data_IF_230697799892
#
_entry.id   IF_230697799892
#
_cell.length_a   1.000
_cell.length_b   1.000
_cell.length_c   1.000
_cell.angle_alpha   90.00
_cell.angle_beta   90.00
_cell.angle_gamma   90.00
#
_symmetry.space_group_name_H-M   'P 1'
#
loop_
_entity.id
_entity.type
_entity.pdbx_description
1 polymer ?
#
# COMPACT_ATOMS: atom_id res chain seq x y z
N UNK A 1 -26.94 -46.26 32.99
CA UNK A 1 -26.86 -47.04 34.06
C UNK A 1 -25.59 -48.14 34.30
N UNK A 2 -24.84 -48.02 35.20
CA UNK A 2 -24.05 -49.27 35.48
C UNK A 2 -22.64 -49.48 35.00
N UNK A 3 -21.84 -48.48 35.86
CA UNK A 3 -20.48 -49.16 35.76
C UNK A 3 -19.65 -50.01 36.53
N UNK A 4 -18.57 -50.48 36.31
CA UNK A 4 -17.88 -50.89 37.49
C UNK A 4 -15.97 -51.19 37.06
N UNK A 5 -15.34 -50.56 37.87
CA UNK A 5 -14.07 -50.50 38.29
C UNK A 5 -13.50 -51.87 38.56
N UNK A 6 -12.06 -51.80 38.20
CA UNK A 6 -11.27 -52.34 39.21
C UNK A 6 -9.83 -53.00 38.45
N UNK A 7 -8.56 -52.07 38.39
CA UNK A 7 -7.14 -51.99 39.23
C UNK A 7 -6.28 -53.63 38.65
N UNK A 8 -4.89 -53.49 38.24
CA UNK A 8 -3.97 -52.90 38.49
C UNK A 8 -2.70 -53.43 37.56
N UNK A 9 -1.91 -51.95 37.72
CA UNK A 9 -0.30 -51.35 38.09
C UNK A 9 0.81 -52.22 38.12
N UNK A 10 1.94 -52.56 37.62
CA UNK A 10 3.50 -52.68 37.96
C UNK A 10 4.30 -51.88 36.80
N UNK A 11 5.31 -51.49 37.90
CA UNK A 11 6.68 -50.90 37.62
C UNK A 11 7.25 -50.97 36.46
N UNK A 12 8.76 -51.15 36.54
CA UNK A 12 9.42 -49.53 36.65
C UNK A 12 10.60 -49.47 36.21
N UNK A 13 11.10 -47.94 35.77
CA UNK A 13 12.20 -47.53 35.47
C UNK A 13 13.52 -48.66 34.37
N UNK A 14 14.54 -47.91 33.49
CA UNK A 14 15.86 -47.86 33.35
C UNK A 14 16.15 -46.58 32.62
N UNK A 15 17.41 -46.30 33.19
CA UNK A 15 18.20 -44.71 32.74
C UNK A 15 18.87 -45.55 32.20
N UNK A 16 19.04 -45.08 30.98
CA UNK A 16 20.53 -44.79 29.97
C UNK A 16 21.12 -43.71 29.86
N UNK A 17 22.43 -43.41 30.38
CA UNK A 17 22.83 -42.28 29.84
C UNK A 17 24.33 -42.88 28.85
N UNK A 18 24.48 -42.08 28.19
CA UNK A 18 25.85 -42.36 27.45
C UNK A 18 26.29 -41.17 26.45
N UNK A 19 27.25 -40.20 27.65
CA UNK A 19 27.47 -39.52 26.64
C UNK A 19 29.46 -39.68 25.98
N UNK A 20 29.30 -39.43 25.02
CA UNK A 20 30.70 -39.18 24.15
C UNK A 20 30.25 -38.35 22.96
N UNK A 21 31.52 -37.23 22.95
CA UNK A 21 31.76 -36.41 21.75
C UNK A 21 32.25 -37.19 20.86
N UNK A 22 32.54 -36.78 19.46
CA UNK A 22 33.44 -36.93 18.98
C UNK A 22 33.17 -35.42 18.06
N UNK A 23 34.57 -34.68 17.72
CA UNK A 23 34.65 -33.52 17.36
C UNK A 23 34.73 -33.94 15.87
N UNK A 24 34.36 -33.03 14.89
CA UNK A 24 34.06 -32.62 13.38
C UNK A 24 34.08 -31.26 13.05
N UNK A 25 35.88 -30.83 12.86
CA UNK A 25 35.65 -29.63 12.04
C UNK A 25 35.44 -29.90 10.89
N UNK A 26 34.58 -28.44 10.38
CA UNK A 26 33.87 -28.21 8.89
C UNK A 26 33.49 -26.66 8.71
N UNK A 27 34.64 -26.10 7.74
CA UNK A 27 34.39 -24.73 7.72
C UNK A 27 32.79 -24.84 6.72
N UNK A 28 31.71 -23.65 7.68
CA UNK A 28 30.66 -23.67 7.12
C UNK A 28 30.57 -21.87 6.90
N UNK A 29 30.51 -21.46 5.91
CA UNK A 29 30.41 -20.06 5.25
C UNK A 29 29.03 -19.51 6.13
N UNK A 30 29.26 -18.79 7.49
CA UNK A 30 28.40 -17.98 8.20
C UNK A 30 27.67 -16.67 6.61
N UNK A 31 26.17 -17.53 6.50
CA UNK A 31 25.90 -16.15 5.53
C UNK A 31 24.47 -16.77 5.34
N UNK A 32 23.93 -16.88 6.52
CA UNK A 32 22.50 -17.01 7.00
C UNK A 32 21.82 -15.69 6.98
N UNK A 33 21.44 -15.09 6.14
CA UNK A 33 20.33 -14.53 6.42
C UNK A 33 19.23 -15.01 6.78
N UNK A 34 18.94 -14.75 8.17
CA UNK A 34 17.66 -15.36 8.92
C UNK A 34 16.21 -14.70 7.99
N UNK A 35 15.49 -15.39 7.29
CA UNK A 35 14.56 -15.15 6.36
C UNK A 35 13.42 -15.41 8.09
N UNK A 36 12.50 -14.20 7.87
CA UNK A 36 11.75 -14.13 9.39
C UNK A 36 10.80 -15.10 9.39
N UNK A 37 10.41 -16.01 10.16
CA UNK A 37 9.58 -17.21 10.11
C UNK A 37 8.07 -16.56 10.24
N UNK A 38 8.24 -15.30 10.45
CA UNK A 38 6.74 -14.51 10.56
C UNK A 38 5.98 -14.21 9.36
N UNK A 39 6.62 -13.79 8.26
CA UNK A 39 5.90 -13.34 6.91
C UNK A 39 5.45 -14.63 6.67
N UNK A 40 3.87 -14.90 7.00
CA UNK A 40 3.28 -15.45 6.16
C UNK A 40 2.62 -14.86 4.97
N UNK A 41 2.57 -15.30 3.98
CA UNK A 41 2.13 -15.15 2.64
C UNK A 41 0.62 -14.47 3.28
N UNK A 42 0.33 -12.95 3.08
CA UNK A 42 -0.83 -12.46 2.90
C UNK A 42 -1.81 -12.72 2.20
N UNK A 43 -3.06 -13.64 2.72
CA UNK A 43 -3.74 -14.03 2.09
C UNK A 43 -4.81 -13.10 1.59
N UNK A 44 -5.39 -12.83 0.48
CA UNK A 44 -6.05 -12.44 -0.33
C UNK A 44 -7.43 -11.48 1.08
N UNK A 45 -8.05 -12.11 1.83
CA UNK A 45 -9.29 -11.71 2.49
C UNK A 45 -8.09 -10.46 3.94
N UNK A 46 -6.87 -10.81 4.10
CA UNK A 46 -6.28 -9.91 4.61
C UNK A 46 -6.00 -8.48 4.16
N UNK A 47 -6.58 -8.36 2.71
CA UNK A 47 -6.75 -7.37 1.81
C UNK A 47 -7.65 -6.13 2.38
N UNK A 48 -8.73 -7.07 2.52
CA UNK A 48 -10.08 -5.49 2.43
C UNK A 48 -9.97 -5.50 4.17
N UNK A 49 -8.73 -3.97 4.32
CA UNK A 49 -9.09 -3.78 5.52
C UNK A 49 -9.78 -2.56 5.79
N UNK A 50 -10.57 -2.30 5.14
CA UNK A 50 -11.31 -0.71 4.57
C UNK A 50 -13.28 -1.07 4.99
N UNK A 51 -13.21 -1.53 6.48
CA UNK A 51 -15.00 -1.80 7.07
C UNK A 51 -15.49 -0.44 6.09
N UNK A 52 -16.97 -0.46 5.81
CA UNK A 52 -17.72 0.73 5.25
C UNK A 52 -17.50 1.80 6.16
N UNK A 53 -17.33 2.87 5.66
CA UNK A 53 -16.72 4.25 6.44
C UNK A 53 -16.88 4.40 7.69
N UNK A 54 -15.86 4.25 8.81
CA UNK A 54 -15.69 4.74 9.72
C UNK A 54 -16.69 5.80 10.40
N UNK A 55 -17.44 5.59 11.26
CA UNK A 55 -18.33 6.35 11.30
C UNK A 55 -17.50 7.54 12.70
N UNK A 56 -16.63 7.13 13.44
CA UNK A 56 -15.70 7.55 14.31
C UNK A 56 -14.59 7.72 14.19
N UNK A 57 -13.32 8.05 14.77
CA UNK A 57 -12.38 8.56 15.32
C UNK A 57 -11.70 7.05 15.98
N UNK A 58 -12.61 6.43 16.80
CA UNK A 58 -11.89 5.33 17.66
C UNK A 58 -11.86 4.02 16.58
N UNK A 59 -12.77 3.85 15.65
CA UNK A 59 -12.95 2.76 14.88
C UNK A 59 -12.02 3.12 13.72
N UNK A 60 -11.51 4.57 13.10
CA UNK A 60 -11.00 4.89 11.97
C UNK A 60 -9.17 4.32 12.85
N UNK A 61 -9.29 4.86 13.96
CA UNK A 61 -7.81 4.52 14.79
C UNK A 61 -7.70 2.86 14.51
N UNK A 62 -8.40 2.25 14.62
CA UNK A 62 -8.05 0.62 14.94
C UNK A 62 -7.72 0.55 13.67
N UNK A 63 -8.62 0.79 12.01
CA UNK A 63 -8.49 0.77 10.75
C UNK A 63 -6.87 1.25 10.77
N UNK A 64 -6.74 2.62 10.56
CA UNK A 64 -5.41 2.88 10.66
C UNK A 64 -4.30 1.60 11.03
N UNK A 65 -4.55 1.53 12.79
CA UNK A 65 -3.26 0.28 13.28
C UNK A 65 -3.30 -0.95 12.59
N UNK A 66 -4.29 -1.60 12.10
CA UNK A 66 -4.16 -2.67 11.04
C UNK A 66 -3.43 -2.37 10.01
N UNK A 67 -3.76 -1.35 9.26
CA UNK A 67 -2.94 -0.50 7.78
C UNK A 67 -1.50 -0.78 8.22
N UNK A 68 -0.67 0.38 9.65
CA UNK A 68 0.33 0.13 9.75
C UNK A 68 0.98 -1.13 10.41
N UNK A 69 0.37 -2.40 10.71
CA UNK A 69 0.71 -3.46 11.27
C UNK A 69 1.04 -4.26 10.02
N UNK A 70 0.44 -3.79 8.82
CA UNK A 70 0.51 -4.56 7.24
C UNK A 70 1.54 -4.16 6.56
N UNK A 71 2.18 -3.18 7.02
CA UNK A 71 3.16 -2.49 6.28
C UNK A 71 4.67 -2.43 7.43
N UNK A 72 4.66 -2.81 8.73
CA UNK A 72 5.54 -2.71 9.62
C UNK A 72 6.54 -3.21 9.34
N UNK A 73 7.17 -4.29 8.38
CA UNK A 73 8.20 -4.45 7.65
C UNK A 73 8.75 -3.46 6.79
N UNK A 74 8.03 -2.98 5.74
CA UNK A 74 8.96 -2.15 4.97
C UNK A 74 8.75 -0.42 5.55
N UNK A 75 8.51 -0.20 6.78
CA UNK A 75 8.00 0.85 7.19
C UNK A 75 9.50 2.07 7.37
N UNK A 76 10.42 0.99 7.67
CA UNK A 76 11.88 1.74 8.10
C UNK A 76 12.26 2.05 6.27
N UNK A 77 12.22 0.97 5.58
CA UNK A 77 12.99 1.19 4.09
C UNK A 77 12.43 2.28 3.53
N UNK A 78 10.98 2.11 3.43
CA UNK A 78 10.17 3.54 2.73
C UNK A 78 10.77 4.66 3.67
N UNK A 79 10.56 4.79 5.07
CA UNK A 79 10.83 5.76 5.95
C UNK A 79 12.24 6.73 5.09
N UNK A 80 13.17 5.85 5.06
CA UNK A 80 14.87 5.77 4.87
C UNK A 80 15.00 6.21 3.30
N UNK A 81 14.12 5.78 2.51
CA UNK A 81 14.49 6.04 1.02
C UNK A 81 12.96 7.43 0.90
N UNK A 82 12.46 7.67 1.46
CA UNK A 82 11.40 8.91 2.09
C UNK A 82 10.44 8.80 0.22
N UNK A 83 9.80 7.15 -0.05
CA UNK A 83 8.91 6.91 -0.89
C UNK A 83 7.30 6.38 -0.27
N UNK A 84 6.36 6.85 -1.30
CA UNK A 84 4.93 5.95 -0.59
C UNK A 84 5.10 5.09 -1.48
N UNK A 85 4.38 3.89 -1.01
CA UNK A 85 3.40 3.16 -1.91
C UNK A 85 2.59 2.88 -1.51
N UNK A 86 2.22 2.81 -3.11
CA UNK A 86 0.77 2.85 -3.32
C UNK A 86 0.18 1.39 -4.32
N UNK A 87 -0.42 0.46 -3.22
CA UNK A 87 -1.29 -0.84 -4.20
C UNK A 87 -1.35 -0.36 -5.52
N UNK A 88 -1.60 -1.36 -6.80
CA UNK A 88 -2.41 -0.95 -8.12
C UNK A 88 -3.44 -1.16 -8.19
N UNK A 89 -3.94 -2.03 -7.12
CA UNK A 89 -5.27 -2.93 -6.82
C UNK A 89 -5.95 -2.23 -5.31
N UNK A 90 -5.98 -1.18 -5.19
CA UNK A 90 -6.18 -0.18 -4.02
C UNK A 90 -7.35 0.12 -3.43
N UNK A 91 -8.36 -0.27 -4.18
CA UNK A 91 -9.97 -0.63 -4.16
C UNK A 91 -10.80 -1.45 -4.24
N UNK A 92 -10.93 -2.39 -3.37
CA UNK A 92 -12.20 -3.60 -3.40
C UNK A 92 -13.00 -3.04 -3.98
N UNK A 93 -14.43 -3.71 -5.04
CA UNK A 93 -15.23 -3.45 -5.18
C UNK A 93 -15.68 -1.81 -5.77
N UNK A 94 -14.70 -1.05 -6.60
CA UNK A 94 -15.22 0.29 -7.24
C UNK A 94 -15.24 -0.50 -8.80
N UNK A 95 -17.09 -0.69 -8.93
CA UNK A 95 -17.26 -1.32 -10.33
C UNK A 95 -17.57 0.23 -10.65
N UNK A 96 -16.74 -0.13 -12.15
CA UNK A 96 -16.88 1.20 -13.47
C UNK A 96 -15.55 0.83 -14.33
N UNK A 97 -15.53 1.04 -15.42
CA UNK A 97 -14.83 1.12 -15.93
C UNK A 97 -13.41 1.88 -16.03
N UNK A 98 -13.40 3.03 -15.00
CA UNK A 98 -12.31 3.65 -14.79
C UNK A 98 -11.55 3.55 -13.49
N UNK A 99 -12.24 2.98 -12.33
CA UNK A 99 -11.87 2.57 -10.84
C UNK A 99 -11.37 2.02 -10.65
N UNK A 100 -9.79 1.16 -10.92
CA UNK A 100 -8.79 0.86 -10.36
C UNK A 100 -7.57 1.32 -11.01
N UNK A 101 -7.37 2.51 -11.73
CA UNK A 101 -6.63 3.20 -12.30
C UNK A 101 -6.06 4.54 -11.88
N UNK A 102 -5.95 4.99 -10.94
CA UNK A 102 -6.01 6.32 -10.63
C UNK A 102 -4.58 6.82 -10.72
N UNK A 103 -3.75 5.69 -10.15
CA UNK A 103 -2.33 5.73 -9.61
C UNK A 103 -1.30 4.72 -10.92
N UNK A 104 -2.03 3.86 -10.67
CA UNK A 104 -1.41 2.91 -11.99
C UNK A 104 -2.89 2.03 -12.82
N UNK A 105 -2.43 1.76 -14.72
CA UNK A 105 -3.25 1.19 -15.12
C UNK A 105 -3.33 -0.56 -15.10
N UNK A 106 -3.85 -0.94 -15.67
CA UNK A 106 -3.13 -2.17 -16.47
C UNK A 106 -4.29 -3.16 -16.94
N UNK A 107 -4.23 -3.75 -17.98
CA UNK A 107 -5.11 -4.45 -18.81
C UNK A 107 -4.47 -5.84 -19.25
N UNK A 108 -5.34 -6.28 -19.59
CA UNK A 108 -4.69 -8.06 -19.71
C UNK A 108 -4.61 -8.17 -21.10
N UNK A 109 -3.46 -8.89 -21.43
CA UNK A 109 -2.87 -9.05 -23.36
C UNK A 109 -3.31 -10.46 -23.33
N UNK A 110 -3.12 -10.92 -24.86
CA UNK A 110 -3.29 -12.15 -24.82
C UNK A 110 -2.67 -11.55 -26.75
N UNK A 111 -1.45 -12.83 -26.98
CA UNK A 111 -0.92 -12.44 -28.21
C UNK A 111 -0.13 -11.23 -28.70
N UNK A 112 -0.04 -10.48 -27.93
CA UNK A 112 0.28 -8.69 -27.80
C UNK A 112 -0.85 -8.49 -28.10
N UNK A 113 -2.00 -9.05 -28.11
CA UNK A 113 -3.13 -7.61 -28.34
C UNK A 113 -4.30 -8.03 -27.13
N UNK A 114 -4.84 -6.37 -26.78
CA UNK A 114 -5.75 -6.28 -25.45
C UNK A 114 -6.67 -7.24 -25.39
N UNK A 115 -7.10 -7.77 -24.68
CA UNK A 115 -7.94 -8.98 -24.14
C UNK A 115 -8.69 -8.59 -23.25
N UNK A 116 -9.81 -8.42 -23.52
CA UNK A 116 -10.77 -7.86 -22.80
C UNK A 116 -11.86 -8.48 -21.94
N UNK A 117 -12.22 -9.97 -22.25
CA UNK A 117 -13.07 -10.91 -22.20
C UNK A 117 -12.38 -12.12 -22.70
N UNK A 118 -12.84 -13.59 -22.65
CA UNK A 118 -12.23 -14.39 -22.38
C UNK A 118 -11.84 -15.10 -23.64
N UNK A 119 -13.26 -14.62 -24.93
CA UNK A 119 -13.14 -14.59 -26.20
C UNK A 119 -12.18 -13.92 -26.68
N UNK A 120 -11.24 -13.56 -26.04
CA UNK A 120 -10.41 -12.66 -26.67
C UNK A 120 -8.55 -12.85 -26.75
N UNK A 121 -8.59 -14.34 -25.99
CA UNK A 121 -7.55 -14.96 -25.51
C UNK A 121 -7.01 -15.86 -26.69
N UNK A 122 -5.49 -15.58 -27.01
CA UNK A 122 -5.12 -16.30 -27.95
C UNK A 122 -3.77 -17.37 -28.02
N UNK A 123 -4.29 -18.10 -28.52
CA UNK A 123 -2.73 -19.07 -28.33
C UNK A 123 -3.01 -19.34 -26.92
N UNK A 124 -3.30 -19.48 -25.54
CA UNK A 124 -3.18 -19.93 -24.41
C UNK A 124 -2.94 -18.92 -23.26
N UNK A 125 -2.42 -18.16 -24.01
CA UNK A 125 -1.65 -17.25 -22.72
C UNK A 125 -2.68 -15.89 -22.62
N UNK A 126 -2.12 -15.58 -21.22
CA UNK A 126 -2.58 -14.26 -21.02
C UNK A 126 -1.67 -13.42 -19.94
N UNK A 127 -1.47 -12.07 -20.61
CA UNK A 127 -0.37 -11.71 -19.31
C UNK A 127 -0.89 -10.31 -19.18
N UNK A 128 -0.61 -9.64 -17.87
CA UNK A 128 -1.28 -8.48 -17.43
C UNK A 128 -0.54 -7.14 -17.32
N UNK A 129 -0.39 -6.23 -18.17
CA UNK A 129 0.17 -5.46 -18.19
C UNK A 129 -0.45 -4.39 -17.73
N UNK A 130 0.57 -3.49 -16.98
CA UNK A 130 0.66 -2.50 -15.66
C UNK A 130 1.26 -1.38 -16.00
N UNK A 131 0.58 -0.14 -16.20
CA UNK A 131 1.48 1.08 -16.03
C UNK A 131 1.20 2.27 -15.41
N UNK A 132 2.41 2.77 -14.53
CA UNK A 132 2.41 3.95 -14.27
C UNK A 132 2.70 5.10 -14.92
N UNK A 133 3.37 4.60 -16.24
CA UNK A 133 3.19 6.18 -17.45
C UNK A 133 2.19 7.55 -17.64
N UNK A 134 2.31 8.31 -17.19
CA UNK A 134 1.48 9.28 -17.40
C UNK A 134 1.36 9.74 -18.70
N UNK A 135 -0.20 9.90 -18.70
CA UNK A 135 -0.39 10.65 -20.15
C UNK A 135 -0.34 12.14 -20.29
N UNK A 136 0.09 13.17 -19.45
CA UNK A 136 1.06 14.07 -19.46
C UNK A 136 2.61 14.09 -19.28
N UNK A 137 3.22 12.95 -19.93
CA UNK A 137 4.56 13.25 -19.69
C UNK A 137 5.28 13.77 -20.66
N UNK A 138 4.22 14.08 -21.83
CA UNK A 138 4.79 15.48 -22.75
C UNK A 138 3.33 16.33 -23.03
N UNK A 139 3.68 17.20 -21.99
CA UNK A 139 2.07 18.33 -21.98
C UNK A 139 1.95 18.48 -23.62
N UNK A 140 0.90 18.74 -24.08
CA UNK A 140 -0.66 18.63 -23.00
C UNK A 140 -0.96 17.31 -22.88
N UNK A 141 -1.86 16.60 -22.07
CA UNK A 141 -2.11 15.79 -22.04
C UNK A 141 -2.97 14.90 -23.37
N UNK A 142 -2.59 13.46 -23.31
CA UNK A 142 -2.92 12.89 -25.05
C UNK A 142 -2.32 14.28 -26.31
N UNK A 143 -1.22 14.66 -25.76
CA UNK A 143 -0.42 14.89 -27.07
C UNK A 143 -0.01 14.27 -28.23
N UNK A 144 0.04 14.50 -29.55
CA UNK A 144 0.61 13.65 -30.42
C UNK A 144 2.07 13.24 -29.89
N UNK A 145 2.53 13.88 -29.14
CA UNK A 145 3.95 13.35 -28.65
C UNK A 145 3.54 12.19 -27.52
N UNK A 146 2.94 12.53 -26.60
CA UNK A 146 2.54 11.11 -25.86
C UNK A 146 2.21 10.04 -26.97
N UNK A 147 1.40 9.97 -27.98
CA UNK A 147 0.96 9.11 -28.37
C UNK A 147 1.92 8.78 -29.05
N UNK A 148 2.61 8.93 -29.76
CA UNK A 148 4.04 8.79 -30.51
C UNK A 148 4.49 7.93 -29.55
N UNK A 149 5.08 8.50 -27.97
CA UNK A 149 5.66 7.47 -27.06
C UNK A 149 5.18 6.57 -26.50
N UNK A 150 3.43 6.14 -26.60
CA UNK A 150 3.02 4.79 -26.43
C UNK A 150 3.15 4.54 -27.74
N UNK A 151 3.17 4.22 -28.71
CA UNK A 151 3.72 3.80 -30.01
C UNK A 151 5.34 3.49 -29.71
N UNK A 152 5.85 3.88 -29.73
CA UNK A 152 7.67 3.41 -29.43
C UNK A 152 7.52 2.74 -28.20
N UNK A 153 6.95 2.69 -26.82
CA UNK A 153 6.33 1.40 -25.93
C UNK A 153 6.23 0.19 -26.92
N UNK A 154 4.53 0.36 -27.16
CA UNK A 154 4.32 -0.73 -27.93
C UNK A 154 5.22 -1.16 -29.11
N UNK A 155 5.84 -0.79 -29.69
CA UNK A 155 6.86 -1.33 -31.19
C UNK A 155 7.88 -2.25 -30.21
N UNK A 156 8.16 -1.61 -28.44
CA UNK A 156 9.27 -2.79 -28.04
C UNK A 156 8.29 -3.68 -26.94
N UNK A 157 7.11 -3.71 -26.48
CA UNK A 157 6.50 -4.41 -25.69
C UNK A 157 6.30 -5.52 -26.81
N UNK A 158 6.38 -5.76 -28.03
CA UNK A 158 5.72 -6.74 -29.23
C UNK A 158 7.15 -7.62 -29.03
N UNK A 159 8.76 -7.41 -28.15
CA UNK A 159 9.52 -8.20 -28.55
C UNK A 159 9.73 -9.75 -27.64
N UNK A 160 10.07 -10.73 -28.10
CA UNK A 160 10.19 -11.96 -27.52
C UNK A 160 10.37 -12.06 -26.13
N UNK A 161 11.08 -10.91 -25.77
CA UNK A 161 11.71 -10.60 -23.92
C UNK A 161 10.17 -9.88 -23.26
N UNK A 162 9.04 -9.43 -23.77
CA UNK A 162 8.17 -8.85 -23.53
C UNK A 162 6.96 -10.00 -23.41
N UNK A 163 5.74 -9.25 -24.81
CA UNK A 163 5.08 -10.07 -24.99
C UNK A 163 4.88 -10.78 -26.22
N UNK A 164 6.24 -11.59 -26.99
CA UNK A 164 5.97 -12.03 -27.46
C UNK A 164 5.37 -11.94 -28.60
N UNK A 165 4.74 -11.24 -29.37
CA UNK A 165 3.94 -10.91 -30.61
C UNK A 165 4.57 -10.19 -31.53
N UNK A 166 4.85 -11.02 -32.24
CA UNK A 166 6.18 -10.99 -33.73
C UNK A 166 4.54 -10.71 -34.73
N UNK A 167 3.73 -10.62 -34.63
CA UNK A 167 2.52 -10.03 -35.80
C UNK A 167 1.48 -9.40 -35.11
N UNK A 168 1.55 -7.86 -35.22
CA UNK A 168 0.72 -6.98 -34.84
C UNK A 168 0.45 -6.13 -35.63
N UNK A 169 -0.91 -5.63 -36.16
CA UNK A 169 -1.33 -4.64 -37.01
C UNK A 169 -1.61 -3.27 -36.45
N UNK A 170 -1.59 -2.03 -37.17
CA UNK A 170 -1.06 -0.97 -36.50
C UNK A 170 -2.08 -0.98 -35.86
N UNK A 171 -3.35 -1.06 -35.79
CA UNK A 171 -4.36 -0.99 -34.99
C UNK A 171 -4.16 -1.47 -33.66
N UNK A 172 -3.49 -2.51 -33.84
CA UNK A 172 -2.96 -3.38 -32.17
C UNK A 172 -2.09 -2.55 -31.55
N UNK A 173 -1.09 -2.45 -32.36
CA UNK A 173 0.21 -1.17 -32.08
C UNK A 173 -0.22 -0.26 -31.26
N UNK A 174 -1.22 1.22 -31.76
CA UNK A 174 -1.97 1.77 -31.62
C UNK A 174 -2.71 1.53 -29.84
N UNK A 175 -3.56 0.94 -29.62
CA UNK A 175 -4.69 -0.12 -29.18
C UNK A 175 -2.99 -0.37 -27.83
N UNK A 176 -2.29 -0.87 -28.00
CA UNK A 176 -1.39 -1.28 -27.01
C UNK A 176 -0.59 0.05 -26.11
N UNK A 177 -0.15 1.14 -27.43
CA UNK A 177 0.66 2.04 -27.01
C UNK A 177 -0.34 2.95 -26.34
N UNK A 178 -1.58 2.49 -26.30
CA UNK A 178 -2.81 3.50 -25.26
C UNK A 178 -3.16 2.70 -24.18
N UNK A 179 -2.33 1.39 -23.96
CA UNK A 179 -2.33 0.21 -22.93
C UNK A 179 -0.95 1.03 -21.96
N UNK A 180 -0.15 0.98 -22.49
CA UNK A 180 1.39 1.07 -22.19
C UNK A 180 1.56 2.54 -21.73
N UNK A 181 0.59 3.62 -21.87
CA UNK A 181 0.33 5.09 -21.12
C UNK A 181 -0.98 4.99 -20.63
N UNK A 182 -0.98 5.42 -19.78
CA UNK A 182 -2.36 6.15 -18.62
C UNK A 182 -3.52 6.69 -19.39
N UNK A 183 -4.47 6.28 -19.49
CA UNK A 183 -5.42 6.44 -20.29
C UNK A 183 -6.33 7.98 -19.99
N UNK A 184 -6.07 8.03 -18.37
CA UNK A 184 -6.91 9.55 -17.80
C UNK A 184 -6.38 10.27 -17.26
N UNK A 185 -6.24 11.82 -17.47
CA UNK A 185 -5.76 12.68 -17.25
C UNK A 185 -5.53 13.06 -15.57
N UNK A 186 -6.89 12.86 -15.17
CA UNK A 186 -6.57 12.50 -13.49
C UNK A 186 -6.30 11.59 -12.80
N UNK A 187 -6.68 9.91 -13.44
CA UNK A 187 -5.55 9.34 -12.87
C UNK A 187 -3.97 9.52 -13.29
N UNK A 188 -3.66 10.48 -14.00
CA UNK A 188 -2.23 10.56 -13.77
C UNK A 188 -1.57 11.03 -12.35
N UNK A 189 -1.29 11.91 -12.92
CA UNK A 189 -0.26 13.21 -11.78
C UNK A 189 -1.29 13.39 -10.96
N UNK A 190 -2.29 13.87 -11.56
CA UNK A 190 -3.89 14.64 -10.94
C UNK A 190 -4.54 13.96 -9.48
N UNK A 191 -4.57 12.95 -9.32
CA UNK A 191 -4.80 12.10 -8.57
C UNK A 191 -4.07 12.16 -7.63
N UNK A 192 -2.60 11.61 -7.82
CA UNK A 192 -1.53 12.04 -6.71
C UNK A 192 -1.53 12.93 -6.27
N UNK A 193 -0.78 14.16 -7.16
CA UNK A 193 -0.80 15.24 -6.61
C UNK A 193 -2.57 15.79 -5.61
N UNK A 194 -2.93 16.05 -5.70
CA UNK A 194 -4.71 16.08 -5.47
C UNK A 194 -4.43 15.59 -3.71
N UNK A 195 -4.10 14.17 -3.83
CA UNK A 195 -4.04 13.86 -2.79
C UNK A 195 -2.79 13.54 -1.49
N UNK A 196 -1.57 14.16 -1.90
CA UNK A 196 -0.99 14.57 -1.56
C UNK A 196 -1.15 16.00 -1.03
N UNK A 197 -1.31 17.32 -1.71
CA UNK A 197 -1.61 18.36 -1.34
C UNK A 197 -2.96 18.58 -0.81
N UNK A 198 -3.84 17.53 -0.90
CA UNK A 198 -5.20 18.05 0.32
C UNK A 198 -4.60 17.08 1.63
N UNK A 199 -3.97 16.10 1.65
CA UNK A 199 -3.34 15.69 3.19
C UNK A 199 -2.35 16.92 3.33
N UNK A 200 -1.60 17.18 3.21
CA UNK A 200 -1.01 18.51 3.49
C UNK A 200 -1.53 19.99 3.68
N UNK A 201 -2.60 20.35 3.22
CA UNK A 201 -3.45 21.27 3.71
C UNK A 201 -3.78 20.68 4.85
N UNK A 202 -4.39 19.81 5.18
CA UNK A 202 -5.37 19.17 6.09
C UNK A 202 -4.38 19.02 7.56
N UNK A 203 -3.25 18.66 6.88
CA UNK A 203 -2.17 18.86 8.06
C UNK A 203 -1.60 20.25 8.41
N UNK A 204 -2.31 21.26 8.02
CA UNK A 204 -1.77 22.27 8.41
C UNK A 204 -2.90 23.30 8.96
N UNK A 205 -3.97 22.52 8.77
CA UNK A 205 -5.66 22.72 9.78
C UNK A 205 -6.39 23.54 8.41
N UNK A 206 -5.96 23.23 7.28
CA UNK A 206 -6.70 24.57 6.39
C UNK A 206 -7.86 23.36 5.98
N UNK A 207 -8.93 23.89 6.15
CA UNK A 207 -10.03 23.29 5.17
C UNK A 207 -9.98 24.17 3.79
N UNK A 208 -10.31 23.87 2.98
CA UNK A 208 -10.79 24.70 1.89
C UNK A 208 -12.13 26.04 2.08
N UNK A 209 -11.49 27.05 2.12
CA UNK A 209 -12.32 28.17 2.86
C UNK A 209 -11.98 29.23 3.82
N UNK A 210 -12.33 30.45 3.34
CA UNK A 210 -12.51 31.40 4.27
C UNK A 210 -12.56 31.66 5.43
N UNK A 211 -12.72 30.20 6.47
CA UNK A 211 -12.94 30.31 7.66
C UNK A 211 -12.48 29.19 9.35
N UNK A 212 -10.96 29.08 8.24
CA UNK A 212 -10.32 28.79 9.23
C UNK A 212 -9.96 29.18 10.85
N UNK A 213 -10.37 28.49 11.64
CA UNK A 213 -10.88 28.46 12.59
C UNK A 213 -9.26 27.44 13.85
N UNK A 214 -8.16 28.32 13.88
CA UNK A 214 -7.31 27.79 14.81
C UNK A 214 -7.43 27.21 15.78
N UNK A 215 -8.65 27.55 16.65
CA UNK A 215 -9.20 26.69 17.91
C UNK A 215 -9.56 25.14 17.30
N UNK A 216 -10.43 25.24 16.43
CA UNK A 216 -11.17 24.20 16.57
C UNK A 216 -10.38 22.84 15.68
N UNK A 217 -8.84 23.53 15.15
CA UNK A 217 -8.02 23.06 14.33
C UNK A 217 -7.16 22.44 16.01
N UNK A 218 -6.53 23.04 16.33
CA UNK A 218 -6.07 22.77 18.06
C UNK A 218 -7.04 21.71 19.27
N UNK A 219 -8.07 21.54 18.65
CA UNK A 219 -8.70 21.15 19.43
C UNK A 219 -9.28 19.45 19.03
N UNK A 220 -9.35 19.50 17.44
CA UNK A 220 -9.33 18.36 16.54
C UNK A 220 -7.75 17.34 16.81
N UNK A 221 -6.80 18.25 16.64
CA UNK A 221 -5.24 17.27 16.84
C UNK A 221 -5.24 16.90 18.36
N UNK A 222 -5.94 17.49 19.44
CA UNK A 222 -6.35 16.94 20.71
C UNK A 222 -6.88 15.55 20.76
N UNK A 223 -7.95 15.47 20.05
CA UNK A 223 -9.01 14.46 20.14
C UNK A 223 -8.40 13.84 19.48
N UNK A 224 -7.75 13.69 18.22
CA UNK A 224 -7.08 12.79 17.39
C UNK A 224 -6.20 12.40 17.88
N UNK A 225 -5.30 12.66 18.70
CA UNK A 225 -3.84 12.14 19.09
C UNK A 225 -4.58 11.05 20.55
N UNK A 226 -5.80 11.51 21.30
CA UNK A 226 -6.12 11.39 22.61
C UNK A 226 -7.15 9.55 21.98
N UNK A 227 -7.52 10.04 20.85
CA UNK A 227 -8.62 9.06 20.09
C UNK A 227 -7.45 7.94 19.78
N UNK A 228 -6.57 7.97 19.30
CA UNK A 228 -5.12 7.04 18.97
C UNK A 228 -4.45 6.40 20.73
N UNK A 229 -4.22 7.19 21.49
CA UNK A 229 -3.53 6.64 22.71
C UNK A 229 -5.00 5.39 23.27
N UNK A 230 -6.09 6.01 23.38
CA UNK A 230 -7.19 5.03 23.95
C UNK A 230 -6.91 3.86 22.96
N UNK A 231 -7.32 3.96 21.86
CA UNK A 231 -7.34 2.84 20.80
C UNK A 231 -6.11 2.13 21.31
N UNK A 232 -5.01 2.58 21.33
CA UNK A 232 -3.83 1.79 21.49
C UNK A 232 -3.68 0.74 22.79
N UNK A 233 -3.81 1.83 23.94
CA UNK A 233 -4.48 1.28 25.67
C UNK A 233 -5.14 -0.21 24.96
N UNK A 234 -6.72 -0.03 24.40
CA UNK A 234 -6.82 -1.29 24.26
C UNK A 234 -6.77 -2.22 23.63
N UNK A 235 -5.79 -2.41 22.96
CA UNK A 235 -5.26 -3.10 22.46
C UNK A 235 -4.05 -3.76 23.54
N UNK A 236 -3.30 -2.96 24.25
CA UNK A 236 -2.27 -3.60 25.07
C UNK A 236 -2.92 -4.01 26.48
N UNK A 237 -4.38 -3.72 26.45
CA UNK A 237 -5.06 -4.47 28.00
C UNK A 237 -6.35 -4.68 27.36
N UNK A 238 -5.95 -5.98 26.92
CA UNK A 238 -7.42 -6.72 26.68
C UNK A 238 -8.73 -6.60 27.43
N UNK A 239 -8.53 -6.97 28.24
CA UNK A 239 -9.26 -6.54 29.33
C UNK A 239 -10.13 -5.74 29.95
N UNK A 240 -9.65 -3.90 29.64
CA UNK A 240 -10.04 -2.87 29.43
C UNK A 240 -10.52 -2.84 27.86
N UNK A 241 -10.79 -4.02 27.22
CA UNK A 241 -11.00 -2.63 25.60
C UNK A 241 -11.82 -2.23 25.83
N UNK A 242 -13.47 -3.56 26.31
CA UNK A 242 -14.49 -2.98 26.50
C UNK A 242 -14.79 -1.68 26.43
N UNK A 243 -14.54 -1.52 27.88
CA UNK A 243 -14.15 0.20 28.75
C UNK A 243 -13.96 0.96 27.92
N UNK A 244 -12.81 0.95 27.54
CA UNK A 244 -11.64 2.16 26.31
C UNK A 244 -12.43 2.22 25.74
N UNK A 245 -13.64 1.15 24.88
CA UNK A 245 -14.03 1.34 23.74
C UNK A 245 -15.48 2.04 24.22
N UNK A 246 -15.78 2.27 25.16
CA UNK A 246 -17.00 3.00 25.31
C UNK A 246 -17.27 4.30 26.08
N UNK A 247 -15.71 3.80 26.40
CA UNK A 247 -14.93 5.58 27.31
C UNK A 247 -14.45 6.40 25.95
N UNK A 248 -14.31 6.07 24.66
CA UNK A 248 -13.43 7.37 23.49
C UNK A 248 -14.30 6.89 22.85
N UNK A 249 -15.24 5.92 21.90
CA UNK A 249 -15.73 5.74 20.60
C UNK A 249 -16.80 6.89 20.51
N UNK A 250 -16.87 8.04 19.64
CA UNK A 250 -18.11 8.93 19.16
C UNK A 250 -18.06 9.92 20.05
N UNK A 251 -17.10 9.78 21.18
CA UNK A 251 -16.81 11.01 22.17
C UNK A 251 -15.59 11.87 21.74
N UNK A 252 -15.60 13.20 21.71
CA UNK A 252 -14.50 14.87 21.61
C UNK A 252 -13.84 14.37 22.92
N UNK A 253 -12.87 13.99 22.35
CA UNK A 253 -11.55 13.52 23.86
C UNK A 253 -10.56 15.00 24.14
N UNK A 254 -11.08 15.87 23.16
CA UNK A 254 -10.70 17.50 23.25
C UNK A 254 -11.18 18.01 24.67
N UNK A 255 -12.45 17.04 25.26
CA UNK A 255 -13.28 17.56 26.42
C UNK A 255 -12.66 16.36 27.73
N UNK A 256 -11.80 17.58 28.76
CA UNK A 256 -10.67 17.49 29.35
C UNK A 256 -11.41 16.04 30.70
N UNK A 257 -13.10 16.17 30.68
CA UNK A 257 -13.78 15.07 31.50
C UNK A 257 -13.62 14.31 30.62
N UNK A 258 -14.13 13.94 29.54
CA UNK A 258 -14.32 12.69 28.48
C UNK A 258 -12.58 11.97 28.67
N UNK A 259 -11.74 12.69 28.55
CA UNK A 259 -10.45 12.12 28.54
C UNK A 259 -9.92 11.89 29.79
N UNK A 260 -10.30 12.30 31.07
CA UNK A 260 -9.97 11.71 32.34
C UNK A 260 -10.56 10.15 32.68
N UNK A 261 -12.01 9.92 32.10
CA UNK A 261 -12.77 8.69 32.00
C UNK A 261 -12.07 7.88 31.73
N UNK A 262 -11.01 8.22 30.46
CA UNK A 262 -10.17 6.68 29.83
C UNK A 262 -8.93 7.06 30.34
N UNK A 263 -8.07 8.06 31.02
CA UNK A 263 -7.14 8.18 31.54
C UNK A 263 -7.04 6.85 33.01
N UNK A 264 -8.57 6.78 33.35
CA UNK A 264 -8.81 6.02 34.39
C UNK A 264 -8.93 4.62 34.50
N UNK A 265 -9.22 4.36 32.48
CA UNK A 265 -9.07 2.95 32.10
C UNK A 265 -7.43 2.78 31.90
N UNK A 266 -6.80 3.60 32.11
CA UNK A 266 -5.21 3.39 31.41
C UNK A 266 -4.92 3.94 29.84
N UNK A 267 -5.58 4.54 29.77
CA UNK A 267 -5.29 5.70 28.40
C UNK A 267 -4.24 6.47 28.61
N UNK A 268 -3.28 6.86 27.70
CA UNK A 268 -2.28 8.32 27.60
C UNK A 268 -1.41 8.15 26.34
N UNK A 269 -1.69 9.56 26.13
CA UNK A 269 -0.84 9.95 24.89
C UNK A 269 0.36 10.06 25.27
N UNK A 270 1.58 9.09 24.42
CA UNK A 270 2.49 8.52 24.78
C UNK A 270 3.45 9.73 24.60
N UNK A 271 4.60 9.89 25.29
CA UNK A 271 5.71 10.86 25.24
C UNK A 271 7.03 10.41 24.26
N UNK A 272 8.12 11.06 23.81
CA UNK A 272 8.55 11.21 23.04
C UNK A 272 9.75 9.96 23.41
N UNK A 273 10.57 8.65 23.18
CA UNK A 273 11.17 7.42 23.88
C UNK A 273 10.55 6.66 24.45
N UNK A 274 9.15 6.63 24.58
CA UNK A 274 7.68 5.50 24.63
C UNK A 274 7.56 4.66 23.42
N UNK A 275 7.47 3.36 23.59
CA UNK A 275 7.60 2.27 23.34
C UNK A 275 6.39 2.28 22.13
N UNK A 276 5.41 3.23 22.38
CA UNK A 276 4.11 2.98 21.58
C UNK A 276 4.29 4.51 21.04
N UNK A 277 5.17 5.78 20.91
CA UNK A 277 5.02 7.01 20.67
C UNK A 277 4.92 7.16 19.03
N UNK A 278 5.78 6.52 18.48
CA UNK A 278 5.98 6.71 17.57
C UNK A 278 4.18 5.77 16.36
N UNK A 279 3.92 5.12 16.88
CA UNK A 279 2.43 3.96 16.99
C UNK A 279 1.50 5.27 16.92
N UNK A 280 1.41 5.85 17.64
CA UNK A 280 0.70 6.96 18.36
C UNK A 280 0.46 8.11 17.62
N UNK A 281 1.68 8.50 17.53
CA UNK A 281 1.77 9.57 16.00
C UNK A 281 1.18 8.84 14.73
N UNK A 282 1.94 7.85 14.30
CA UNK A 282 0.99 7.40 12.72
C UNK A 282 -0.36 6.84 13.05
N UNK A 283 -0.82 6.74 13.67
CA UNK A 283 -2.26 6.44 13.92
C UNK A 283 -3.00 8.00 13.77
N UNK A 284 -2.52 8.59 15.09
CA UNK A 284 -3.05 10.09 14.63
C UNK A 284 -3.39 11.18 13.58
N UNK A 285 -1.89 10.72 13.17
CA UNK A 285 -2.07 11.60 11.46
C UNK A 285 -2.65 10.85 10.54
N UNK A 286 -2.83 9.33 10.59
CA UNK A 286 -3.98 8.39 9.93
C UNK A 286 -5.37 9.29 10.35
N UNK A 287 -5.49 9.45 11.42
CA UNK A 287 -6.96 9.97 11.99
C UNK A 287 -7.47 10.79 10.91
N UNK A 288 -6.57 11.91 10.70
CA UNK A 288 -6.98 13.42 9.52
C UNK A 288 -6.61 12.92 8.50
N UNK A 289 -6.37 11.93 7.67
CA UNK A 289 -6.76 11.73 6.23
C UNK A 289 -8.36 11.66 6.24
N UNK A 290 -9.07 11.60 6.88
CA UNK A 290 -11.03 11.55 7.13
C UNK A 290 -11.06 12.75 6.96
N UNK A 291 -10.61 14.38 7.33
CA UNK A 291 -10.69 15.42 7.05
C UNK A 291 -11.09 16.28 5.73
N UNK A 292 -10.35 15.01 4.45
CA UNK A 292 -9.99 15.71 3.46
C UNK A 292 -11.65 15.47 2.32
N UNK A 293 -12.63 15.65 3.22
CA UNK A 293 -13.86 15.52 1.85
C UNK A 293 -14.34 14.90 0.81
N UNK A 294 -13.41 14.11 0.48
CA UNK A 294 -12.90 13.40 -1.16
C UNK A 294 -12.75 12.26 -1.36
N UNK A 295 -12.27 12.11 -0.03
CA UNK A 295 -10.87 10.69 0.07
C UNK A 295 -11.71 9.83 0.58
N UNK A 296 -12.77 8.48 -0.17
CA UNK A 296 -13.42 7.87 -0.30
C UNK A 296 -12.11 6.47 0.16
N UNK A 297 -11.89 5.94 1.60
CA UNK A 297 -10.61 5.57 2.16
C UNK A 297 -10.16 4.42 1.15
N UNK A 298 -9.06 4.55 0.12
CA UNK A 298 -8.42 3.68 -0.57
C UNK A 298 -7.27 2.66 0.56
N UNK A 299 -6.88 1.28 -0.10
CA UNK A 299 -5.90 1.04 1.09
C UNK A 299 -4.39 1.61 1.59
N UNK A 300 -3.99 2.50 0.48
CA UNK A 300 -2.93 2.64 0.57
C UNK A 300 -3.02 4.98 0.61
N UNK A 301 -4.36 5.44 0.90
CA UNK A 301 -4.27 6.94 1.58
C UNK A 301 -3.89 7.11 2.87
N UNK A 302 -4.45 6.08 3.42
CA UNK A 302 -3.95 6.50 5.13
C UNK A 302 -2.65 6.46 5.35
N UNK A 303 -1.54 5.44 4.74
CA UNK A 303 -0.37 5.75 4.64
C UNK A 303 -0.18 6.67 4.42
N UNK A 304 -0.15 7.45 3.23
CA UNK A 304 -0.05 8.10 2.22
C UNK A 304 -0.04 10.22 3.43
N UNK A 305 -1.12 9.83 3.43
CA UNK A 305 -1.77 11.05 4.42
C UNK A 305 -0.99 11.12 5.69
N UNK A 306 -1.05 9.75 5.95
CA UNK A 306 -0.38 9.62 7.55
C UNK A 306 1.26 10.59 7.21
N UNK A 307 2.07 10.01 6.09
CA UNK A 307 3.83 10.31 5.77
C UNK A 307 3.10 12.12 5.45
N UNK A 308 2.61 12.66 4.72
CA UNK A 308 2.42 13.76 4.45
C UNK A 308 1.71 14.17 5.45
N UNK A 309 1.38 14.14 6.19
CA UNK A 309 0.88 15.00 7.34
C UNK A 309 2.10 15.06 8.31
N UNK A 310 2.97 14.14 8.75
CA UNK A 310 3.70 14.08 9.87
C UNK A 310 5.20 14.74 9.39
N UNK A 311 5.18 14.66 7.81
CA UNK A 311 6.36 15.64 7.09
C UNK A 311 6.08 17.17 7.28
N UNK A 312 4.69 17.51 7.17
CA UNK A 312 4.15 18.92 7.35
C UNK A 312 4.37 19.53 8.51
N UNK A 313 3.42 18.82 9.66
CA UNK A 313 3.72 19.06 11.00
C UNK A 313 4.78 18.58 11.59
N UNK A 314 5.76 17.81 11.28
CA UNK A 314 6.71 17.83 12.32
C UNK A 314 8.33 18.10 11.65
N UNK A 315 8.05 18.54 10.75
CA UNK A 315 9.40 18.82 9.83
C UNK A 315 9.26 20.01 8.82
N UNK A 316 8.14 20.77 8.88
CA UNK A 316 7.97 21.95 8.13
C UNK A 316 7.86 21.56 6.55
N UNK A 317 7.49 20.39 5.87
CA UNK A 317 7.71 20.55 4.26
C UNK A 317 6.23 20.79 4.12
N UNK A 318 7.04 21.57 2.90
CA UNK A 318 5.72 22.17 1.92
C UNK A 318 5.73 21.11 0.63
N UNK A 319 4.16 20.52 0.59
CA UNK A 319 3.90 19.88 -0.84
C UNK A 319 3.29 20.74 -1.87
N UNK A 320 3.82 20.53 -3.17
CA UNK A 320 3.53 21.63 -4.59
C UNK A 320 2.84 20.72 -5.24
N UNK A 321 2.61 19.23 -5.19
CA UNK A 321 2.27 18.14 -6.11
C UNK A 321 3.62 17.42 -6.90
N UNK A 322 3.09 16.56 -7.80
CA UNK A 322 4.10 15.84 -8.72
C UNK A 322 4.48 16.59 -9.88
N UNK A 323 5.96 16.64 -9.70
CA UNK A 323 6.93 17.14 -10.87
C UNK A 323 6.45 17.01 -12.23
N UNK A 324 6.67 17.64 -13.29
CA UNK A 324 6.39 17.24 -14.67
C UNK A 324 7.20 16.07 -15.10
N UNK A 325 8.87 16.59 -14.60
CA UNK A 325 9.60 15.89 -14.69
C UNK A 325 9.61 14.33 -14.31
N UNK A 326 8.33 13.84 -13.55
CA UNK A 326 8.02 12.42 -13.27
C UNK A 326 7.46 12.15 -13.88
N UNK A 327 8.21 11.33 -15.15
CA UNK A 327 7.33 10.57 -15.97
C UNK A 327 6.25 9.16 -15.84
N UNK A 328 6.22 8.96 -14.64
CA UNK A 328 5.50 8.08 -14.04
C UNK A 328 6.19 7.12 -12.46
N UNK A 329 5.24 6.60 -12.10
CA UNK A 329 6.08 6.52 -10.10
C UNK A 329 6.71 4.78 -10.69
N UNK A 330 7.65 4.07 -10.40
CA UNK A 330 8.00 2.99 -10.37
C UNK A 330 7.75 1.87 -9.88
N UNK A 331 7.45 0.67 -10.27
CA UNK A 331 6.61 -0.51 -9.85
C UNK A 331 7.70 -1.33 -9.08
N UNK A 332 6.89 -2.09 -7.89
CA UNK A 332 7.98 -2.68 -6.54
C UNK A 332 7.03 -3.75 -6.17
N UNK A 333 7.49 -4.59 -5.43
CA UNK A 333 6.23 -5.48 -4.86
C UNK A 333 6.43 -4.63 -3.01
N UNK A 334 5.36 -5.57 -2.42
CA UNK A 334 4.86 -4.85 -0.89
C UNK A 334 6.73 -4.56 0.12
N UNK A 335 7.13 -6.35 -0.05
CA UNK A 335 7.77 -6.71 1.61
C UNK A 335 9.54 -6.58 1.06
N UNK A 336 9.94 -6.73 -0.27
CA UNK A 336 11.40 -7.13 -0.65
C UNK A 336 11.78 -5.81 -1.38
N UNK A 337 10.67 -5.30 -2.32
CA UNK A 337 11.14 -4.68 -3.49
C UNK A 337 10.80 -5.41 -4.77
N UNK A 338 10.99 -6.81 -4.55
CA UNK A 338 10.85 -7.49 -5.94
C UNK A 338 9.29 -7.93 -6.36
N UNK A 339 9.34 -7.62 -7.55
CA UNK A 339 7.92 -8.15 -8.37
C UNK A 339 7.79 -9.43 -8.01
N UNK A 340 6.70 -9.85 -8.39
CA UNK A 340 6.05 -11.22 -7.73
C UNK A 340 6.28 -11.81 -8.84
N UNK A 341 7.13 -13.21 -8.48
CA UNK A 341 7.40 -14.38 -9.28
C UNK A 341 7.12 -14.38 -10.40
N UNK A 342 5.64 -14.24 -10.87
CA UNK A 342 5.02 -13.91 -12.55
C UNK A 342 4.97 -13.05 -12.93
N UNK A 343 5.70 -11.99 -12.25
CA UNK A 343 5.81 -10.72 -13.07
C UNK A 343 7.37 -10.12 -13.16
N UNK A 344 7.68 -9.82 -14.40
CA UNK A 344 8.63 -8.87 -14.57
C UNK A 344 8.43 -7.25 -15.15
N UNK A 345 9.67 -6.30 -15.05
CA UNK A 345 9.47 -5.41 -15.91
C UNK A 345 9.59 -5.70 -17.22
N UNK A 346 9.45 -4.51 -18.04
CA UNK A 346 9.11 -4.97 -19.71
C UNK A 346 10.08 -4.23 -19.78
N UNK A 347 10.94 -4.89 -21.15
CA UNK A 347 12.22 -4.22 -21.61
C UNK A 347 12.16 -3.56 -22.80
N UNK A 348 12.49 -1.81 -22.62
CA UNK A 348 12.77 -1.29 -23.56
C UNK A 348 14.26 -0.69 -23.69
N UNK A 349 14.58 -0.75 -24.90
CA UNK A 349 15.78 -0.52 -25.14
C UNK A 349 16.87 -1.57 -24.58
N UNK A 350 16.05 -2.57 -24.38
CA UNK A 350 17.24 -3.54 -23.94
C UNK A 350 17.34 -3.61 -22.54
N UNK A 351 17.19 -2.95 -21.78
CA UNK A 351 16.85 -2.33 -19.95
C UNK A 351 15.44 -2.07 -19.60
N UNK A 352 15.62 -3.07 -18.23
CA UNK A 352 14.31 -2.84 -17.55
C UNK A 352 13.61 -0.95 -17.60
N UNK A 353 12.39 -1.08 -17.82
CA UNK A 353 12.00 -0.26 -17.73
C UNK A 353 10.68 0.21 -16.76
N UNK A 354 11.20 0.13 -15.36
CA UNK A 354 10.46 0.52 -14.15
C UNK A 354 8.96 1.13 -13.78
N UNK A 355 8.75 1.80 -15.29
CA UNK A 355 7.01 1.78 -15.35
C UNK A 355 6.25 1.05 -15.93
N UNK A 356 6.45 0.19 -16.59
CA UNK A 356 5.71 -0.81 -17.14
C UNK A 356 5.96 -2.20 -16.96
N UNK A 357 5.22 -3.00 -16.11
CA UNK A 357 5.05 -4.19 -15.20
C UNK A 357 4.36 -5.20 -15.74
N UNK A 358 5.07 -7.00 -16.50
CA UNK A 358 4.08 -7.77 -17.46
C UNK A 358 4.06 -8.83 -16.20
N UNK A 359 2.49 -9.06 -16.15
CA UNK A 359 2.83 -10.06 -15.01
C UNK A 359 1.97 -11.36 -15.92
N UNK A 360 2.51 -13.06 -16.20
CA UNK A 360 2.28 -14.00 -16.75
C UNK A 360 1.34 -14.86 -15.84
N UNK A 361 -0.23 -14.97 -16.43
CA UNK A 361 -1.31 -15.62 -15.85
C UNK A 361 -0.44 -17.58 -16.35
N UNK A 362 -0.41 -18.28 -15.14
CA UNK A 362 -0.37 -19.48 -15.33
C UNK A 362 -1.54 -20.60 -16.48
N UNK A 363 -0.59 -21.49 -16.48
CA UNK A 363 -2.01 -22.31 -17.88
C UNK A 363 -2.81 -22.72 -17.17
N UNK A 364 -2.89 -22.82 -15.69
CA UNK A 364 -4.00 -23.34 -14.96
C UNK A 364 -4.93 -22.31 -14.12
N UNK A 365 -4.42 -20.89 -14.00
CA UNK A 365 -5.29 -19.60 -13.91
C UNK A 365 -6.65 -19.59 -15.75
N UNK A 366 -5.43 -19.44 -16.40
CA UNK A 366 -6.20 -19.09 -18.16
C UNK A 366 -7.07 -20.09 -18.47
N UNK A 367 -7.05 -21.28 -18.03
CA UNK A 367 -7.84 -22.20 -18.17
C UNK A 367 -8.99 -22.23 -17.30
N UNK A 368 -9.16 -21.33 -15.55
CA UNK A 368 -10.54 -21.27 -15.32
C UNK A 368 -10.82 -19.95 -15.54
N UNK A 369 -10.59 -19.36 -16.26
CA UNK A 369 -10.82 -17.50 -16.30
C UNK A 369 -12.37 -17.98 -17.10
N UNK A 370 -12.17 -19.03 -17.83
CA UNK A 370 -13.98 -18.64 -18.59
C UNK A 370 -15.09 -19.69 -17.66
N UNK A 371 -14.86 -20.33 -16.37
CA UNK A 371 -15.49 -20.50 -15.56
C UNK A 371 -15.93 -19.81 -14.27
N UNK A 372 -14.73 -18.42 -14.34
CA UNK A 372 -15.45 -17.69 -13.06
C UNK A 372 -16.26 -16.63 -13.71
N UNK A 373 -17.37 -16.33 -13.21
CA UNK A 373 -18.80 -15.29 -14.21
C UNK A 373 -17.36 -13.70 -14.19
N UNK A 374 -16.78 -13.19 -12.89
CA UNK A 374 -16.36 -12.30 -12.33
C UNK A 374 -15.00 -12.12 -13.69
N UNK A 375 -14.42 -13.16 -14.15
CA UNK A 375 -13.57 -13.34 -15.66
C UNK A 375 -13.87 -12.86 -16.26
N UNK A 376 -14.57 -14.00 -17.01
CA UNK A 376 -15.20 -14.16 -17.99
C UNK A 376 -15.44 -13.06 -19.22
N UNK A 377 -15.94 -11.97 -18.85
CA UNK A 377 -16.43 -11.56 -19.44
C UNK A 377 -15.64 -9.72 -19.06
N UNK A 378 -14.57 -10.02 -18.42
CA UNK A 378 -13.80 -8.84 -17.51
C UNK A 378 -12.37 -9.49 -17.26
N UNK A 379 -11.63 -9.59 -18.17
CA UNK A 379 -9.78 -10.32 -17.95
C UNK A 379 -9.45 -8.95 -17.29
N UNK A 380 -9.91 -7.86 -17.21
CA UNK A 380 -9.44 -6.11 -16.51
C UNK A 380 -9.32 -7.13 -15.03
N UNK A 381 -10.37 -6.91 -14.61
CA UNK A 381 -10.79 -7.59 -13.17
C UNK A 381 -9.56 -9.12 -12.96
N UNK A 382 -9.34 -9.96 -13.84
CA UNK A 382 -8.54 -11.10 -13.17
C UNK A 382 -7.14 -10.21 -13.35
N UNK A 383 -6.81 -9.24 -13.48
CA UNK A 383 -5.62 -8.44 -13.40
C UNK A 383 -5.30 -7.61 -12.25
N UNK A 384 -6.68 -6.93 -11.65
CA UNK A 384 -6.79 -6.57 -10.43
C UNK A 384 -6.93 -7.73 -9.59
N UNK A 385 -7.32 -8.36 -9.36
CA UNK A 385 -8.02 -9.70 -8.40
C UNK A 385 -6.62 -10.56 -8.60
N UNK A 386 -5.84 -10.79 -9.45
CA UNK A 386 -4.85 -11.44 -8.69
C UNK A 386 -3.18 -10.83 -9.23
N UNK A 387 -2.79 -9.56 -9.62
CA UNK A 387 -1.55 -9.25 -9.37
C UNK A 387 -1.40 -7.71 -8.96
N UNK A 388 -2.83 -6.76 -9.80
CA UNK A 388 -2.55 -5.46 -8.65
C UNK A 388 -2.29 -5.39 -7.29
N UNK A 389 -2.92 -6.17 -6.78
CA UNK A 389 -2.73 -6.33 -5.06
C UNK A 389 -1.18 -6.44 -4.67
N UNK A 390 -0.35 -7.01 -5.01
CA UNK A 390 0.85 -7.42 -4.99
C UNK A 390 1.92 -6.20 -5.32
N UNK A 391 1.44 -5.83 -6.79
CA UNK A 391 2.51 -4.59 -7.20
C UNK A 391 1.74 -3.17 -7.15
N UNK A 392 3.07 -2.75 -6.44
CA UNK A 392 3.11 -1.50 -5.70
C UNK A 392 3.80 -0.69 -6.56
N UNK A 393 3.08 0.83 -6.67
CA UNK A 393 4.06 2.01 -7.24
C UNK A 393 4.74 2.73 -6.23
N UNK A 394 6.07 3.10 -6.43
CA UNK A 394 6.97 3.94 -5.29
C UNK A 394 6.95 5.33 -5.65
N UNK A 395 6.40 5.82 -5.50
CA UNK A 395 6.20 7.45 -5.71
C UNK A 395 7.92 8.01 -4.68
N UNK A 396 8.51 9.12 -5.17
CA UNK A 396 9.48 9.87 -4.68
C UNK A 396 9.11 10.75 -3.92
N UNK A 397 8.16 10.88 -2.70
CA UNK A 397 7.67 12.03 -1.91
C UNK A 397 8.83 13.06 -1.55
N UNK A 398 9.79 12.54 -1.63
CA UNK A 398 10.77 13.62 -1.14
C UNK A 398 11.39 14.63 -2.34
N UNK A 399 11.14 14.45 -3.55
CA UNK A 399 11.31 14.75 -4.88
C UNK A 399 9.82 15.52 -5.01
N UNK A 400 8.79 15.69 -4.29
CA UNK A 400 7.99 16.63 -3.96
C UNK A 400 7.63 17.36 -3.14
N UNK A 401 8.99 17.77 -2.27
CA UNK A 401 9.12 18.99 -1.29
C UNK A 401 9.73 20.19 -1.73
N UNK A 402 9.48 20.89 -0.86
CA UNK A 402 9.87 22.23 -0.37
C UNK A 402 11.08 21.94 0.56
N UNK A 403 12.04 22.71 0.92
CA UNK A 403 12.89 22.31 1.86
C UNK A 403 12.20 22.73 3.43
N UNK A 404 12.27 21.47 4.36
CA UNK A 404 11.92 21.59 5.78
C UNK A 404 13.12 21.72 6.93
N UNK A 405 12.63 21.86 7.89
CA UNK A 405 13.40 22.07 9.30
C UNK A 405 13.70 20.70 9.66
N UNK A 406 14.73 20.34 9.98
CA UNK A 406 15.66 18.95 10.65
C UNK A 406 15.16 18.64 12.43
N UNK A 407 13.79 19.12 12.52
CA UNK A 407 13.65 18.10 14.54
C UNK A 407 12.95 17.10 14.93
N UNK A 408 13.96 16.21 15.26
CA UNK A 408 12.59 15.22 15.95
C UNK A 408 13.32 14.07 14.82
N UNK A 409 12.57 12.94 15.46
CA UNK A 409 13.33 11.29 15.18
C UNK A 409 12.85 10.77 13.39
N UNK A 410 11.32 11.37 13.17
CA UNK A 410 10.48 10.88 11.94
C UNK A 410 11.25 12.57 11.29
N UNK A 411 11.62 13.08 11.24
CA UNK A 411 12.39 14.40 10.42
C UNK A 411 13.81 13.66 10.51
N UNK A 412 14.56 12.85 11.24
CA UNK A 412 15.92 12.44 10.68
C UNK A 412 15.45 11.49 9.93
N UNK A 413 14.55 10.50 9.96
CA UNK A 413 14.54 9.04 9.36
C UNK A 413 14.12 9.55 7.94
N UNK A 414 13.20 10.71 7.59
CA UNK A 414 12.49 11.12 6.89
C UNK A 414 13.31 11.88 5.99
N UNK A 415 14.68 12.85 6.29
CA UNK A 415 15.20 13.50 5.87
C UNK A 415 16.98 13.47 5.75
N UNK A 416 17.32 12.46 6.92
CA UNK A 416 18.86 11.85 6.20
C UNK A 416 19.07 10.99 5.30
N UNK A 417 17.98 10.94 4.07
CA UNK A 417 18.50 10.58 2.67
C UNK A 417 19.18 11.73 1.57
N UNK A 418 19.03 13.23 2.60
CA UNK A 418 19.72 14.22 1.91
C UNK A 418 21.47 14.17 1.78
N UNK A 419 22.04 13.30 2.28
CA UNK A 419 23.76 13.44 2.44
C UNK A 419 24.20 12.21 1.36
N UNK A 420 23.66 11.85 0.66
CA UNK A 420 24.25 11.12 -0.91
C UNK A 420 24.20 11.30 -2.16
#
# INVERSE_FOLDING_TARGET
MGGTRFFRSYKASTAVVFSALLTGAGLVVSGCESADPGAAAVTGDDQELIPAATTNHYDQALVCSKIFQRHKAIRDTDMKEGVLRWACGDVPGVTGKDLGQEYCEYKAISAGRLATKTTDIMGGKVSCLFSSVYADIKPPYQSPETLKFGRTLATQLKDVKNLNATTLAEADIDALGKAAVMSVGFNTRGAATALVVDCARNASGGTNGANFDATKAKAALVDEARQAACMVAGLKTPSKAASLKTACRTKNLADEKLWAAAVNLGARVAVPGEADFEDQRDISACLRSKASGGVTWRNSDPMICTRVTRAVTECAVEYVGIPDAVDGFTFTGWTNKALPTACRFAQIDGKEYKHLVICDASTSEVSNMAFKAQWKNDLTAFCRDRFAQDIVMQAPIRALQKAGTQTGNFCSMYNNGWTK
#
